data_IF_424671489882
#
_entry.id   IF_424671489882
#
_cell.length_a   1.000
_cell.length_b   1.000
_cell.length_c   1.000
_cell.angle_alpha   90.00
_cell.angle_beta   90.00
_cell.angle_gamma   90.00
#
_symmetry.space_group_name_H-M   'P 1'
#
loop_
_entity.id
_entity.type
_entity.pdbx_description
1 polymer ?
#
# COMPACT_ATOMS: atom_id res chain seq x y z
N UNK A 1 -3.24 -31.72 4.97
CA UNK A 1 -3.72 -30.53 3.66
C UNK A 1 -3.13 -30.96 2.46
N UNK A 2 -3.95 -31.03 1.11
CA UNK A 2 -3.40 -30.98 -0.09
C UNK A 2 -2.91 -29.50 -0.72
N UNK A 3 -1.01 -30.26 -0.58
CA UNK A 3 -0.14 -29.54 -1.19
C UNK A 3 -0.48 -29.09 -2.39
N UNK A 4 -1.32 -29.10 -3.19
CA UNK A 4 -1.69 -29.14 -4.59
C UNK A 4 -2.35 -28.13 -4.56
N UNK A 5 -3.00 -27.10 -3.57
CA UNK A 5 -3.85 -25.99 -3.62
C UNK A 5 -2.89 -24.38 -3.51
N UNK A 6 -1.97 -24.67 -3.26
CA UNK A 6 -1.09 -23.55 -3.46
C UNK A 6 -1.41 -22.19 -4.37
N UNK A 7 -1.66 -23.09 -5.42
CA UNK A 7 -2.04 -21.85 -6.90
C UNK A 7 -3.47 -20.90 -6.57
N UNK A 8 -4.24 -21.88 -5.21
CA UNK A 8 -5.14 -20.62 -5.54
C UNK A 8 -5.20 -19.32 -4.56
N UNK A 9 -3.81 -19.40 -3.81
CA UNK A 9 -3.74 -18.66 -2.75
C UNK A 9 -2.41 -17.29 -3.88
N UNK A 10 -2.47 -17.45 -4.87
CA UNK A 10 -1.76 -16.74 -5.85
C UNK A 10 -2.39 -15.20 -5.71
N UNK A 11 -3.59 -15.21 -5.63
CA UNK A 11 -4.61 -14.07 -5.56
C UNK A 11 -4.17 -12.91 -4.10
N UNK A 12 -3.42 -14.14 -3.21
CA UNK A 12 -3.13 -13.25 -1.65
C UNK A 12 -1.03 -13.39 -1.60
N UNK A 13 -0.74 -14.42 -2.35
CA UNK A 13 0.72 -14.49 -2.16
C UNK A 13 1.36 -13.26 -2.92
N UNK A 14 0.85 -13.24 -4.33
CA UNK A 14 1.56 -12.09 -4.80
C UNK A 14 1.22 -10.78 -4.48
N UNK A 15 0.13 -10.34 -4.42
CA UNK A 15 0.09 -8.78 -3.86
C UNK A 15 0.63 -8.86 -2.23
N UNK A 16 0.78 -10.15 -1.36
CA UNK A 16 1.32 -9.80 0.11
C UNK A 16 2.79 -9.63 -0.44
N UNK A 17 3.62 -10.27 -1.05
CA UNK A 17 4.96 -10.32 -0.99
C UNK A 17 5.06 -9.09 -1.87
N UNK A 18 4.49 -8.49 -2.81
CA UNK A 18 4.69 -7.18 -3.58
C UNK A 18 4.57 -5.99 -2.13
N UNK A 19 4.22 -5.78 -1.65
CA UNK A 19 3.64 -4.90 -0.75
C UNK A 19 4.84 -5.02 0.31
N UNK A 20 4.72 -6.40 1.33
CA UNK A 20 6.10 -6.33 1.72
C UNK A 20 7.83 -5.56 0.94
N UNK A 21 7.99 -6.12 -0.24
CA UNK A 21 9.14 -5.37 -0.61
C UNK A 21 9.21 -3.81 -0.87
N UNK A 22 7.99 -3.64 -1.34
CA UNK A 22 7.96 -1.87 -1.43
C UNK A 22 8.22 -1.26 0.14
N UNK A 23 6.87 -2.29 1.06
CA UNK A 23 7.25 -1.63 2.35
C UNK A 23 8.52 -1.30 2.95
N UNK A 24 9.15 -2.20 2.27
CA UNK A 24 10.26 -2.47 2.89
C UNK A 24 11.36 -1.26 2.35
N UNK A 25 11.28 -0.94 1.12
CA UNK A 25 11.58 0.06 0.40
C UNK A 25 11.81 1.50 0.79
N UNK A 26 10.41 1.18 1.17
CA UNK A 26 9.94 2.16 2.04
C UNK A 26 10.58 3.10 3.15
N UNK A 27 10.64 2.21 4.12
CA UNK A 27 11.59 2.13 5.14
C UNK A 27 13.39 1.99 5.01
N UNK A 28 13.26 1.47 4.15
CA UNK A 28 15.00 2.00 3.42
C UNK A 28 15.37 3.72 2.95
N UNK A 29 14.39 4.11 2.72
CA UNK A 29 14.16 5.45 1.85
C UNK A 29 13.55 6.25 3.29
N UNK A 30 13.56 6.25 4.23
CA UNK A 30 12.80 6.51 5.65
C UNK A 30 14.09 6.70 6.12
N UNK A 31 14.66 5.55 6.34
CA UNK A 31 15.90 5.89 7.16
C UNK A 31 17.01 6.83 6.66
N UNK A 32 16.93 6.95 4.73
CA UNK A 32 17.81 7.58 3.93
C UNK A 32 17.50 9.24 4.48
N UNK A 33 16.11 9.69 4.79
CA UNK A 33 15.77 10.69 5.31
C UNK A 33 16.12 11.28 6.17
N UNK A 34 16.29 9.91 7.25
CA UNK A 34 16.65 10.33 8.74
C UNK A 34 18.33 10.12 8.33
N UNK A 35 19.09 10.43 7.44
CA UNK A 35 20.58 10.29 7.19
C UNK A 35 21.11 9.19 7.63
N UNK A 36 20.66 8.17 7.32
CA UNK A 36 21.12 6.88 7.58
C UNK A 36 20.89 5.68 6.47
N UNK A 37 22.00 5.65 5.28
CA UNK A 37 22.16 5.01 4.07
C UNK A 37 22.49 3.35 4.41
N UNK A 38 21.60 2.68 3.46
CA UNK A 38 21.72 1.40 4.04
C UNK A 38 21.36 0.92 2.14
N UNK A 39 22.55 0.20 1.67
CA UNK A 39 22.65 -0.44 0.53
C UNK A 39 21.21 -1.42 0.14
N UNK A 40 20.48 -1.09 -0.38
CA UNK A 40 18.90 -1.93 -1.00
C UNK A 40 19.45 -3.04 -1.32
N UNK A 41 19.77 -3.65 -1.42
CA UNK A 41 20.01 -4.69 -2.22
C UNK A 41 20.44 -5.56 -1.50
N UNK A 42 21.47 -5.90 -0.61
CA UNK A 42 21.60 -6.41 0.39
C UNK A 42 20.44 -6.45 1.62
N UNK A 43 20.20 -5.42 2.05
CA UNK A 43 18.74 -5.00 3.24
C UNK A 43 17.73 -5.65 2.64
N UNK A 44 17.04 -5.74 0.98
CA UNK A 44 16.23 -6.70 0.60
C UNK A 44 16.76 -7.79 0.34
N UNK A 45 17.45 -8.57 0.08
CA UNK A 45 18.00 -9.69 0.39
C UNK A 45 18.06 -10.50 1.54
N UNK A 46 18.74 -9.62 2.34
CA UNK A 46 18.51 -10.45 3.99
C UNK A 46 17.16 -10.66 4.60
N UNK A 47 16.34 -9.40 4.51
CA UNK A 47 15.02 -9.63 4.16
C UNK A 47 14.29 -11.15 3.88
N UNK A 48 14.45 -10.90 2.41
CA UNK A 48 13.88 -11.94 1.79
C UNK A 48 14.08 -13.75 2.45
N UNK A 49 15.68 -13.97 2.62
CA UNK A 49 15.95 -15.14 3.04
C UNK A 49 15.40 -15.28 4.66
N UNK A 50 15.08 -13.96 5.45
CA UNK A 50 14.53 -14.66 6.36
C UNK A 50 12.85 -14.47 6.69
N UNK A 51 12.45 -14.40 5.70
CA UNK A 51 10.57 -14.71 5.30
C UNK A 51 11.03 -16.17 4.66
N UNK A 52 11.82 -16.81 3.68
CA UNK A 52 11.89 -17.97 3.47
C UNK A 52 12.30 -18.56 4.48
N UNK A 53 13.33 -18.57 5.56
CA UNK A 53 13.44 -19.20 6.80
C UNK A 53 12.32 -19.54 7.19
N UNK A 54 11.75 -18.24 7.91
CA UNK A 54 10.54 -18.09 8.85
C UNK A 54 9.20 -19.14 8.43
N UNK A 55 9.38 -19.01 7.05
CA UNK A 55 8.43 -19.74 5.95
C UNK A 55 9.22 -21.80 6.50
N UNK A 56 9.52 -21.86 6.36
CA UNK A 56 10.41 -23.38 6.48
C UNK A 56 9.88 -23.64 8.07
N UNK A 57 10.10 -22.91 9.30
CA UNK A 57 9.72 -23.04 10.56
C UNK A 57 7.74 -22.72 9.94
N UNK A 58 7.32 -22.56 9.10
CA UNK A 58 5.87 -22.75 9.58
C UNK A 58 5.37 -21.57 9.37
N UNK A 59 6.20 -19.99 9.34
CA UNK A 59 5.04 -19.04 9.10
C UNK A 59 4.69 -18.85 8.12
N UNK A 60 3.31 -18.17 8.17
CA UNK A 60 2.57 -17.94 6.58
C UNK A 60 2.96 -16.47 6.49
N UNK A 61 3.34 -16.04 7.33
CA UNK A 61 3.44 -14.31 7.30
C UNK A 61 5.31 -13.82 6.75
N UNK A 62 5.23 -12.78 5.72
CA UNK A 62 6.57 -12.84 5.35
C UNK A 62 7.12 -11.53 6.20
N UNK A 63 8.65 -11.52 6.53
CA UNK A 63 9.65 -11.02 7.67
C UNK A 63 9.17 -9.36 6.31
N UNK A 64 9.55 -8.07 7.35
CA UNK A 64 9.50 -7.21 6.53
C UNK A 64 11.07 -6.48 7.09
N UNK A 65 11.49 -5.06 6.78
CA UNK A 65 12.63 -3.73 7.57
C UNK A 65 11.85 -3.17 8.29
N UNK A 66 11.98 -3.13 9.64
CA UNK A 66 11.30 -2.59 10.34
C UNK A 66 11.09 -1.08 10.29
N UNK A 67 9.94 -1.00 10.80
CA UNK A 67 9.04 0.61 10.31
C UNK A 67 9.43 1.59 11.31
N UNK A 68 9.15 3.05 11.29
CA UNK A 68 9.59 3.95 12.47
C UNK A 68 11.20 3.94 12.35
N UNK A 69 11.89 3.74 11.63
CA UNK A 69 13.36 3.95 11.63
C UNK A 69 13.45 5.62 12.20
N UNK A 70 13.44 6.28 11.89
CA UNK A 70 13.28 7.73 12.17
C UNK A 70 12.75 8.33 13.67
N UNK A 71 12.14 7.52 13.98
CA UNK A 71 11.08 7.47 15.26
C UNK A 71 11.97 6.94 16.24
N UNK A 72 12.45 5.72 16.28
CA UNK A 72 13.33 4.95 17.25
C UNK A 72 14.49 5.82 16.96
N UNK A 73 15.30 6.71 15.53
CA UNK A 73 16.72 6.92 16.10
C UNK A 73 16.22 8.23 16.48
N UNK A 74 15.34 9.06 17.08
CA UNK A 74 15.14 10.07 17.69
C UNK A 74 15.11 9.87 19.20
N UNK A 75 14.36 8.86 19.42
CA UNK A 75 14.76 8.37 20.56
C UNK A 75 16.06 7.89 20.94
N UNK A 76 17.18 7.91 20.38
CA UNK A 76 18.45 7.61 20.31
C UNK A 76 18.92 5.69 20.74
N UNK A 77 18.26 5.32 19.60
CA UNK A 77 18.16 4.04 19.29
C UNK A 77 19.32 3.85 18.96
N UNK A 78 19.96 2.68 18.59
CA UNK A 78 20.82 2.54 17.89
C UNK A 78 20.96 0.99 17.48
N UNK A 79 22.61 0.32 16.89
CA UNK A 79 22.34 -0.96 16.18
C UNK A 79 21.67 -1.68 17.24
N UNK A 80 22.41 -1.37 18.50
CA UNK A 80 22.45 -2.59 19.79
C UNK A 80 20.77 -2.86 20.39
N UNK A 81 20.14 -1.95 20.34
CA UNK A 81 18.45 -2.01 20.37
C UNK A 81 17.56 -2.66 19.53
N UNK A 82 18.06 -2.89 18.08
CA UNK A 82 17.90 -3.50 17.29
C UNK A 82 18.30 -5.28 17.26
N UNK A 83 19.25 -5.49 17.62
CA UNK A 83 20.19 -6.71 18.26
C UNK A 83 19.26 -7.38 19.66
N UNK A 84 19.31 -6.43 20.30
CA UNK A 84 18.91 -6.57 21.60
C UNK A 84 17.04 -6.95 21.41
N UNK A 85 16.20 -6.40 20.79
CA UNK A 85 14.63 -7.07 20.41
C UNK A 85 14.67 -8.18 20.16
N UNK A 86 15.61 -8.63 18.74
CA UNK A 86 16.09 -9.91 18.38
C UNK A 86 15.99 -10.51 19.72
N UNK A 87 17.00 -11.03 19.92
CA UNK A 87 17.30 -11.82 20.97
C UNK A 87 16.38 -11.92 22.54
N UNK A 88 15.78 -10.63 22.87
CA UNK A 88 14.27 -10.87 23.84
C UNK A 88 13.39 -11.61 22.85
N UNK A 89 12.72 -10.47 21.99
CA UNK A 89 11.44 -11.48 21.01
C UNK A 89 12.28 -13.21 20.91
N UNK A 90 13.11 -13.58 20.46
CA UNK A 90 13.40 -15.18 20.34
C UNK A 90 13.08 -15.59 21.72
N UNK A 91 14.03 -15.01 22.52
CA UNK A 91 13.65 -15.41 23.72
C UNK A 91 12.15 -16.27 24.40
N UNK A 92 11.53 -14.87 24.43
CA UNK A 92 10.00 -14.87 24.36
C UNK A 92 9.04 -16.26 23.69
N UNK A 93 9.67 -15.78 22.32
CA UNK A 93 8.81 -17.11 21.47
C UNK A 93 9.05 -18.77 21.98
N UNK A 94 10.35 -18.69 22.12
CA UNK A 94 11.42 -20.22 22.49
C UNK A 94 10.58 -20.47 24.12
N UNK A 95 10.61 -19.55 24.98
CA UNK A 95 9.75 -19.74 25.91
C UNK A 95 8.30 -20.31 26.36
N UNK A 96 7.39 -19.77 25.19
CA UNK A 96 6.40 -19.81 25.14
C UNK A 96 5.46 -18.57 26.55
N UNK A 97 6.61 -17.77 26.65
CA UNK A 97 5.70 -16.68 27.27
C UNK A 97 5.06 -15.72 27.17
N UNK A 98 4.82 -15.38 25.57
CA UNK A 98 3.80 -14.75 24.87
C UNK A 98 2.55 -14.75 25.29
N UNK A 99 1.75 -15.51 25.23
CA UNK A 99 1.09 -15.89 26.10
C UNK A 99 0.50 -14.95 27.52
N UNK A 100 1.59 -15.07 28.62
CA UNK A 100 1.66 -14.62 30.01
C UNK A 100 1.88 -12.69 29.12
N UNK A 101 2.70 -12.80 28.60
CA UNK A 101 2.86 -11.13 28.14
C UNK A 101 1.67 -10.53 27.27
N UNK A 102 1.48 -10.98 26.66
CA UNK A 102 -0.24 -11.07 26.07
C UNK A 102 -1.30 -10.76 26.92
N UNK A 103 -1.39 -11.25 28.12
CA UNK A 103 -2.44 -11.04 29.64
C UNK A 103 -2.20 -9.87 30.35
N UNK A 104 -0.77 -9.63 30.19
CA UNK A 104 -0.24 -8.41 30.94
C UNK A 104 -0.36 -6.98 30.67
N UNK A 105 0.11 -6.85 29.44
CA UNK A 105 0.07 -5.89 27.89
C UNK A 105 -1.40 -5.41 27.06
N UNK A 106 -1.59 -4.48 27.66
CA UNK A 106 -2.91 -4.17 26.97
C UNK A 106 -2.83 -4.09 25.23
N UNK A 107 -3.39 -4.80 24.50
CA UNK A 107 -3.11 -4.44 23.10
C UNK A 107 -3.38 -2.92 22.47
N UNK A 108 -3.79 -2.16 23.50
CA UNK A 108 -4.30 -0.45 23.33
C UNK A 108 -3.02 0.35 23.56
N UNK A 109 -1.57 -0.17 24.21
CA UNK A 109 -0.16 0.34 24.54
C UNK A 109 0.34 0.30 23.26
N UNK A 110 0.22 -1.29 22.13
CA UNK A 110 0.65 -1.48 21.20
C UNK A 110 0.11 -0.10 20.07
N UNK A 111 -1.31 -0.13 20.04
CA UNK A 111 -2.18 1.28 19.05
C UNK A 111 -1.53 2.45 19.18
N UNK A 112 -1.11 2.71 20.88
CA UNK A 112 -0.11 3.85 20.97
C UNK A 112 0.93 4.14 20.45
N UNK A 113 1.71 3.16 20.11
CA UNK A 113 2.86 2.99 19.78
C UNK A 113 2.97 3.27 18.18
N UNK A 114 2.17 2.19 17.22
CA UNK A 114 1.76 2.55 16.00
C UNK A 114 1.29 3.92 15.60
N UNK A 115 0.08 4.66 16.24
CA UNK A 115 -0.15 5.58 15.67
C UNK A 115 1.03 6.59 16.06
N UNK A 116 1.99 6.82 17.24
CA UNK A 116 3.08 7.75 16.93
C UNK A 116 3.90 7.75 16.56
N UNK A 117 4.35 6.36 15.60
CA UNK A 117 5.21 6.06 14.67
C UNK A 117 4.57 6.46 12.86
N UNK A 118 3.19 6.19 13.05
CA UNK A 118 2.55 6.72 11.99
C UNK A 118 2.68 8.62 11.65
N UNK A 119 2.07 8.98 12.94
CA UNK A 119 2.72 10.88 12.59
C UNK A 119 3.76 11.09 12.42
N UNK A 120 4.92 10.28 13.01
CA UNK A 120 6.09 10.72 12.49
C UNK A 120 6.82 10.36 11.28
N UNK A 121 6.29 9.63 10.06
CA UNK A 121 6.22 9.27 9.38
C UNK A 121 5.33 9.84 8.61
N UNK A 122 4.48 10.62 8.62
CA UNK A 122 3.75 11.06 7.97
C UNK A 122 4.36 12.80 7.93
N UNK A 123 4.79 12.83 8.88
CA UNK A 123 5.40 14.21 9.28
C UNK A 123 7.06 14.43 8.54
N UNK A 124 7.39 13.43 8.32
CA UNK A 124 8.97 13.09 8.01
C UNK A 124 8.76 13.47 6.64
N UNK A 125 7.48 12.53 5.98
CA UNK A 125 7.39 12.53 4.26
C UNK A 125 6.79 13.96 3.58
N UNK A 126 6.48 14.70 4.41
CA UNK A 126 6.41 16.53 3.99
C UNK A 126 7.83 17.07 4.55
N UNK A 127 8.39 16.90 4.91
CA UNK A 127 9.78 18.15 5.84
C UNK A 127 11.03 17.01 4.96
N UNK A 128 10.92 15.84 4.19
CA UNK A 128 12.12 15.16 3.75
C UNK A 128 12.05 15.75 2.26
N UNK A 129 10.60 16.06 1.73
CA UNK A 129 10.38 16.30 0.10
C UNK A 129 10.70 17.84 -0.07
N UNK A 130 10.89 18.31 -1.11
CA UNK A 130 10.76 20.00 -1.52
C UNK A 130 8.98 20.21 -1.35
N UNK A 131 9.25 21.71 -0.48
CA UNK A 131 7.93 21.95 -0.17
C UNK A 131 7.02 22.34 -1.27
N UNK A 132 7.32 22.67 -2.22
CA UNK A 132 6.46 22.35 -3.64
C UNK A 132 6.06 21.27 -3.68
N UNK A 133 6.41 19.83 -3.19
CA UNK A 133 6.02 18.68 -2.96
C UNK A 133 5.09 17.68 -2.03
N UNK A 134 4.61 18.77 -1.38
CA UNK A 134 3.14 18.78 0.09
C UNK A 134 2.18 18.38 -0.64
N UNK A 135 1.66 19.29 -2.19
CA UNK A 135 0.52 18.52 -2.55
C UNK A 135 0.36 17.08 -2.99
N UNK A 136 1.64 16.54 -3.17
CA UNK A 136 1.88 15.27 -3.87
C UNK A 136 1.87 14.02 -2.61
N UNK A 137 2.07 14.36 -1.76
CA UNK A 137 2.40 13.90 -0.32
C UNK A 137 1.03 13.70 -0.06
N UNK A 138 0.21 14.70 0.03
CA UNK A 138 -1.06 14.87 0.44
C UNK A 138 -2.10 14.07 -0.24
N UNK A 139 -1.95 14.15 -1.81
CA UNK A 139 -2.58 13.09 -2.95
C UNK A 139 -2.19 11.84 -2.42
N UNK A 140 -0.91 11.33 -2.03
CA UNK A 140 -0.64 9.88 -1.43
C UNK A 140 -1.63 9.66 -0.44
N UNK A 141 -2.11 10.58 0.40
CA UNK A 141 -2.32 9.86 2.01
C UNK A 141 -3.88 9.47 1.35
N UNK A 142 -4.66 9.93 0.31
CA UNK A 142 -6.08 10.15 0.43
C UNK A 142 -6.42 8.37 -0.22
N UNK A 143 -5.63 7.31 -1.05
CA UNK A 143 -6.24 5.79 -1.33
C UNK A 143 -6.17 5.49 0.10
N UNK A 144 -5.39 5.71 0.99
CA UNK A 144 -4.72 4.93 2.24
C UNK A 144 -6.67 5.09 3.21
N UNK A 145 -6.37 6.62 3.18
CA UNK A 145 -8.10 6.70 4.16
C UNK A 145 -9.14 6.51 3.43
N UNK A 146 -9.24 7.04 2.32
CA UNK A 146 -10.37 5.84 1.63
C UNK A 146 -10.16 4.29 1.89
N UNK A 147 -9.39 3.29 1.47
CA UNK A 147 -9.01 1.94 2.43
C UNK A 147 -9.69 1.61 3.95
N UNK A 148 -8.88 2.65 4.76
CA UNK A 148 -9.59 2.68 5.94
C UNK A 148 -10.69 3.39 6.37
N UNK A 149 -11.41 4.16 5.61
CA UNK A 149 -12.85 4.24 5.72
C UNK A 149 -13.97 3.04 5.24
N UNK A 150 -13.64 1.88 4.12
CA UNK A 150 -13.95 0.98 3.72
C UNK A 150 -13.75 -0.30 4.80
N UNK A 151 -12.79 -0.21 5.50
CA UNK A 151 -12.75 -1.05 6.44
C UNK A 151 -13.55 -1.28 7.28
N UNK A 152 -13.62 0.01 7.90
CA UNK A 152 -14.47 0.11 8.82
C UNK A 152 -16.04 0.23 8.78
N UNK A 153 -16.50 0.59 7.87
CA UNK A 153 -17.90 0.24 6.72
C UNK A 153 -17.61 -0.97 6.65
N UNK A 154 -17.16 -2.18 6.22
CA UNK A 154 -17.50 -3.63 5.94
C UNK A 154 -17.45 -4.40 7.65
N UNK A 155 -16.74 -3.61 8.47
CA UNK A 155 -16.72 -4.18 9.76
C UNK A 155 -18.38 -3.57 10.70
N UNK A 156 -18.69 -2.86 10.51
CA UNK A 156 -20.37 -2.09 10.70
C UNK A 156 -21.20 -3.49 9.65
N UNK A 157 -21.08 -3.81 8.66
CA UNK A 157 -22.03 -4.34 8.10
C UNK A 157 -21.85 -6.21 8.66
N UNK A 158 -20.67 -6.23 9.00
CA UNK A 158 -20.58 -7.58 9.40
C UNK A 158 -20.75 -7.37 11.08
N UNK A 159 -21.14 -7.06 11.79
CA UNK A 159 -21.91 -6.47 13.00
C UNK A 159 -23.10 -6.50 12.47
N UNK A 160 -23.46 -5.71 11.89
CA UNK A 160 -25.55 -5.34 11.35
C UNK A 160 -26.05 -6.84 10.88
N UNK A 161 -25.31 -7.68 10.23
CA UNK A 161 -25.56 -9.07 10.10
C UNK A 161 -26.95 -8.72 9.68
N UNK A 162 -27.18 -8.11 8.30
CA UNK A 162 -27.88 -7.22 7.39
C UNK A 162 -27.37 -8.05 5.64
N UNK A 163 -28.10 -7.22 4.88
CA UNK A 163 -27.14 -7.78 3.15
C UNK A 163 -25.76 -7.20 3.66
N UNK A 164 -25.26 -8.35 2.94
CA UNK A 164 -23.74 -8.56 2.80
C UNK A 164 -23.47 -7.16 1.40
N UNK A 165 -22.06 -7.04 1.34
CA UNK A 165 -21.50 -6.21 0.36
C UNK A 165 -22.09 -6.53 -1.09
N UNK A 166 -21.65 -7.83 -0.99
CA UNK A 166 -22.59 -8.84 -2.77
C UNK A 166 -23.53 -8.14 -3.02
N UNK A 167 -24.62 -8.74 -1.71
CA UNK A 167 -25.84 -8.41 -1.97
C UNK A 167 -26.31 -6.64 -2.63
N UNK A 168 -25.54 -6.15 -1.64
CA UNK A 168 -25.53 -4.31 -2.30
C UNK A 168 -25.20 -4.10 -3.87
N UNK A 169 -23.67 -4.40 -4.41
CA UNK A 169 -23.66 -4.73 -5.72
C UNK A 169 -24.07 -5.03 -6.61
N UNK A 170 -24.56 -6.13 -5.95
CA UNK A 170 -25.44 -6.66 -7.15
C UNK A 170 -26.99 -6.08 -7.28
N UNK A 171 -27.82 -5.59 -6.14
CA UNK A 171 -28.95 -4.93 -6.75
C UNK A 171 -28.85 -3.78 -7.03
N UNK A 172 -27.39 -2.90 -6.88
CA UNK A 172 -26.93 -1.68 -7.53
C UNK A 172 -25.85 -1.26 -7.34
N UNK A 173 -24.83 -1.64 -8.32
CA UNK A 173 -23.51 -0.95 -8.30
C UNK A 173 -23.39 0.40 -7.96
N UNK A 174 -24.48 1.51 -8.55
CA UNK A 174 -24.19 2.78 -7.84
C UNK A 174 -24.33 2.69 -6.59
N UNK A 175 -25.05 2.20 -5.75
CA UNK A 175 -25.38 2.27 -4.33
C UNK A 175 -23.86 2.93 -3.53
N UNK A 176 -24.73 4.35 -2.98
CA UNK A 176 -23.77 5.32 -1.90
C UNK A 176 -24.48 4.75 -0.54
N UNK A 177 -23.40 4.65 0.41
CA UNK A 177 -23.58 5.20 1.57
C UNK A 177 -23.50 6.97 2.20
N UNK A 178 -24.50 7.45 2.43
CA UNK A 178 -23.88 8.34 2.73
C UNK A 178 -23.31 9.05 1.86
N UNK A 179 -23.91 9.44 0.94
CA UNK A 179 -22.90 10.08 -0.42
C UNK A 179 -21.73 9.41 -0.82
N UNK A 180 -21.01 8.26 -0.44
CA UNK A 180 -20.21 7.52 -1.00
C UNK A 180 -20.15 6.33 -1.60
N UNK A 181 -19.67 6.45 -3.05
CA UNK A 181 -20.20 4.98 -3.82
C UNK A 181 -19.59 4.34 -2.84
N UNK A 182 -19.71 2.95 -2.48
CA UNK A 182 -19.81 2.05 -1.93
C UNK A 182 -18.63 0.92 -3.43
N UNK A 183 -18.82 0.56 -4.36
CA UNK A 183 -17.79 0.62 -5.29
C UNK A 183 -16.63 1.28 -5.54
N UNK A 184 -17.01 2.23 -5.19
CA UNK A 184 -15.72 3.74 -5.56
C UNK A 184 -14.77 3.01 -4.49
N UNK A 185 -15.31 3.13 -3.21
CA UNK A 185 -14.32 2.53 -2.21
C UNK A 185 -13.69 1.24 -2.51
N UNK A 186 -14.11 0.46 -3.13
CA UNK A 186 -13.89 -0.92 -2.97
C UNK A 186 -12.44 -1.03 -4.18
N UNK A 187 -13.01 0.15 -5.43
CA UNK A 187 -12.05 0.11 -6.34
C UNK A 187 -10.36 0.84 -5.85
N UNK A 188 -10.64 1.99 -5.02
CA UNK A 188 -9.51 3.02 -4.38
C UNK A 188 -8.93 1.90 -3.25
N UNK A 189 -9.39 1.36 -2.68
CA UNK A 189 -9.16 0.13 -1.64
C UNK A 189 -7.76 -0.83 -2.49
N UNK A 190 -8.43 -1.71 -3.19
CA UNK A 190 -8.18 -2.37 -3.97
C UNK A 190 -6.33 -1.94 -4.60
N UNK A 191 -4.99 -2.61 -4.13
CA UNK A 191 -4.06 -1.95 -4.10
C UNK A 191 -3.43 -0.95 -3.77
N UNK A 192 -4.52 -0.09 -2.67
CA UNK A 192 -4.04 0.85 -2.16
C UNK A 192 -2.96 1.40 -1.78
N UNK A 193 -1.66 0.73 -1.65
CA UNK A 193 -0.21 1.30 -1.46
C UNK A 193 0.53 1.67 -2.60
N UNK A 194 -0.02 0.47 -3.69
CA UNK A 194 0.67 1.23 -4.98
C UNK A 194 -0.18 2.15 -5.75
N UNK A 195 -1.50 2.33 -5.39
CA UNK A 195 -2.29 3.67 -5.71
C UNK A 195 -1.56 4.95 -5.22
N UNK A 196 -1.31 5.01 -3.77
CA UNK A 196 -1.02 6.18 -3.38
C UNK A 196 0.35 6.41 -3.73
N UNK A 197 1.82 5.40 -4.26
CA UNK A 197 2.85 5.75 -4.70
C UNK A 197 2.39 6.12 -6.40
N UNK A 198 1.98 5.47 -7.06
CA UNK A 198 1.51 6.12 -8.44
C UNK A 198 0.97 7.71 -8.40
N UNK A 199 0.03 8.07 -7.59
CA UNK A 199 -0.43 9.27 -7.36
C UNK A 199 0.30 10.44 -6.77
N UNK A 200 1.00 9.99 -5.89
CA UNK A 200 2.14 10.82 -5.55
C UNK A 200 3.11 11.07 -6.76
N UNK A 201 3.53 10.20 -7.76
CA UNK A 201 4.88 9.95 -8.44
C UNK A 201 4.43 11.11 -9.81
N UNK A 202 3.14 11.10 -10.00
CA UNK A 202 2.36 11.27 -10.98
C UNK A 202 2.58 12.92 -10.37
N UNK A 203 1.95 13.11 -9.50
CA UNK A 203 1.87 14.79 -9.27
C UNK A 203 2.99 15.54 -8.74
N UNK A 204 3.95 14.92 -8.36
CA UNK A 204 5.64 15.05 -7.97
C UNK A 204 6.27 15.68 -9.33
N UNK A 205 5.73 14.64 -10.30
CA UNK A 205 6.14 15.00 -11.48
C UNK A 205 5.99 16.43 -12.50
N UNK A 206 4.25 16.25 -12.43
CA UNK A 206 3.37 17.05 -12.55
C UNK A 206 4.02 18.77 -12.24
N UNK A 207 4.04 18.69 -11.18
CA UNK A 207 4.58 19.73 -9.91
C UNK A 207 5.56 20.59 -10.66
N UNK A 208 7.17 19.61 -11.30
CA UNK A 208 8.34 19.71 -11.87
C UNK A 208 7.89 20.35 -13.10
N UNK A 209 6.84 20.21 -13.77
CA UNK A 209 6.64 20.33 -15.15
C UNK A 209 7.45 18.87 -15.83
N UNK A 210 7.90 18.00 -15.35
CA UNK A 210 8.55 17.07 -16.10
C UNK A 210 7.57 16.00 -16.37
N UNK A 211 6.30 16.36 -17.53
CA UNK A 211 5.04 15.84 -18.39
C UNK A 211 5.78 13.93 -18.67
N UNK A 212 7.14 14.22 -18.94
CA UNK A 212 7.19 12.77 -19.59
C UNK A 212 7.56 11.64 -18.96
N UNK A 213 7.98 11.72 -17.43
CA UNK A 213 7.89 11.46 -16.53
C UNK A 213 6.73 10.74 -15.78
N UNK A 214 5.90 12.12 -15.72
CA UNK A 214 4.32 11.82 -15.17
C UNK A 214 4.02 10.79 -15.96
N UNK A 215 3.79 11.13 -16.97
CA UNK A 215 3.33 9.83 -18.47
C UNK A 215 3.67 8.27 -18.20
N UNK A 216 5.08 8.23 -17.81
CA UNK A 216 5.75 7.00 -17.85
C UNK A 216 5.42 6.64 -16.46
N UNK A 217 4.93 7.27 -15.58
CA UNK A 217 4.03 6.29 -14.39
C UNK A 217 2.98 6.51 -14.49
N UNK A 218 1.79 7.56 -15.36
CA UNK A 218 0.73 7.13 -15.65
C UNK A 218 0.46 5.85 -16.44
N UNK A 219 1.55 5.56 -16.94
CA UNK A 219 1.51 4.35 -17.79
C UNK A 219 1.49 2.97 -17.36
N UNK A 220 2.60 3.03 -16.03
CA UNK A 220 3.08 2.38 -14.81
C UNK A 220 1.71 1.43 -13.98
N UNK A 221 0.85 2.70 -13.33
CA UNK A 221 -0.39 2.87 -12.96
C UNK A 221 -1.48 1.57 -14.04
N UNK A 222 -1.44 2.38 -15.27
CA UNK A 222 -2.07 1.52 -16.27
C UNK A 222 -2.07 0.21 -16.50
N UNK A 223 -0.83 -0.17 -16.36
CA UNK A 223 -0.03 -1.70 -16.51
C UNK A 223 -0.85 -2.50 -15.37
N UNK A 224 -0.82 -1.66 -14.15
CA UNK A 224 -0.59 -2.18 -13.00
C UNK A 224 -2.36 -2.46 -12.49
N UNK A 225 -3.34 -1.34 -13.15
CA UNK A 225 -5.04 -1.64 -13.53
C UNK A 225 -4.99 -2.58 -13.72
N UNK A 226 -4.51 -2.21 -15.02
CA UNK A 226 -5.09 -3.96 -16.47
C UNK A 226 -4.50 -4.96 -15.55
N UNK A 227 -3.67 -5.43 -15.54
CA UNK A 227 -3.35 -6.69 -14.67
C UNK A 227 -4.15 -6.90 -13.50
N UNK A 228 -4.43 -5.91 -12.64
CA UNK A 228 -5.49 -6.11 -11.52
C UNK A 228 -4.46 -6.28 -10.11
N UNK A 229 -3.55 -5.69 -10.15
CA UNK A 229 -2.84 -5.22 -8.85
C UNK A 229 -3.13 -4.33 -8.23
N UNK A 230 -3.77 -3.20 -9.37
CA UNK A 230 -4.63 -2.18 -8.68
C UNK A 230 -6.07 -2.28 -9.11
N UNK A 231 -6.96 -1.42 -7.75
CA UNK A 231 -8.37 -1.36 -8.44
C UNK A 231 -9.65 -2.29 -8.95
N UNK A 232 -8.82 -3.64 -9.66
CA UNK A 232 -9.71 -5.37 -9.74
C UNK A 232 -9.93 -5.95 -8.67
N UNK A 233 -10.94 -6.19 -8.11
CA UNK A 233 -11.78 -6.91 -7.20
C UNK A 233 -12.75 -8.35 -7.54
N UNK A 234 -13.01 -9.10 -6.64
CA UNK A 234 -13.90 -9.68 -6.39
C UNK A 234 -14.52 -9.58 -5.37
N UNK A 235 -16.24 -9.66 -5.05
CA UNK A 235 -16.93 -9.95 -3.94
C UNK A 235 -17.66 -11.02 -3.51
N UNK A 236 -17.23 -11.87 -2.35
CA UNK A 236 -17.80 -12.91 -2.10
C UNK A 236 -18.24 -12.91 -0.75
N UNK A 237 -19.75 -12.55 -0.22
CA UNK A 237 -20.30 -11.94 0.58
C UNK A 237 -20.04 -10.67 0.96
N UNK A 238 -19.05 -10.77 2.47
CA UNK A 238 -18.27 -9.07 2.46
C UNK A 238 -17.04 -9.68 2.67
N UNK A 239 -16.35 -10.89 2.23
CA UNK A 239 -14.82 -10.98 1.56
C UNK A 239 -14.55 -10.27 0.21
N UNK A 240 -13.49 -9.20 0.71
CA UNK A 240 -13.09 -8.88 -1.10
C UNK A 240 -11.61 -9.04 -1.24
N UNK A 241 -11.29 -10.01 -2.06
CA UNK A 241 -10.13 -10.17 -3.18
C UNK A 241 -9.79 -9.93 -4.30
N UNK A 242 -8.42 -9.70 -4.42
CA UNK A 242 -7.88 -9.41 -5.72
C UNK A 242 -8.52 -10.16 -7.05
N UNK A 243 -8.41 -9.70 -8.29
CA UNK A 243 -9.13 -9.64 -8.91
C UNK A 243 -7.95 -9.93 -10.01
N UNK A 244 -7.01 -10.81 -11.08
CA UNK A 244 -6.01 -10.66 -11.78
C UNK A 244 -6.65 -11.22 -12.92
N UNK A 245 -6.11 -10.20 -13.78
CA UNK A 245 -6.97 -10.55 -15.76
C UNK A 245 -7.02 -11.80 -16.02
N UNK A 246 -5.96 -12.67 -15.34
CA UNK A 246 -5.43 -13.83 -15.83
C UNK A 246 -6.49 -15.20 -14.95
N UNK A 247 -7.29 -14.51 -14.12
CA UNK A 247 -7.94 -15.52 -13.19
C UNK A 247 -9.28 -15.51 -13.27
N UNK A 248 -9.78 -16.62 -12.89
CA UNK A 248 -11.57 -16.31 -13.24
C UNK A 248 -11.63 -16.04 -11.94
N UNK A 249 -12.83 -15.20 -11.74
CA UNK A 249 -13.70 -15.42 -10.77
C UNK A 249 -14.08 -16.52 -10.14
N UNK A 250 -14.17 -16.37 -8.50
CA UNK A 250 -14.47 -17.42 -7.94
C UNK A 250 -16.58 -17.36 -8.45
N UNK A 251 -17.12 -18.90 -8.34
CA UNK A 251 -18.20 -19.06 -8.67
C UNK A 251 -19.31 -18.38 -7.94
N UNK A 252 -20.02 -17.79 -8.36
CA UNK A 252 -21.06 -16.66 -7.76
C UNK A 252 -20.90 -15.52 -6.96
N UNK A 253 -19.40 -15.42 -7.24
CA UNK A 253 -18.77 -13.63 -6.77
C UNK A 253 -19.17 -12.67 -7.83
N UNK A 254 -19.40 -11.28 -6.87
CA UNK A 254 -19.75 -10.32 -8.06
C UNK A 254 -18.15 -9.60 -8.25
N UNK A 255 -17.65 -9.55 -9.83
CA UNK A 255 -16.37 -9.46 -9.70
C UNK A 255 -16.48 -7.48 -10.55
N UNK A 256 -15.60 -7.08 -10.27
CA UNK A 256 -14.86 -5.67 -10.91
C UNK A 256 -14.11 -5.70 -11.66
N UNK A 257 -13.48 -5.71 -13.03
CA UNK A 257 -11.96 -5.44 -13.90
C UNK A 257 -11.95 -4.06 -14.08
N UNK A 258 -10.68 -3.88 -13.44
CA UNK A 258 -10.26 -2.24 -13.82
C UNK A 258 -9.55 -1.33 -15.24
N UNK A 259 -10.38 -2.18 -15.99
CA UNK A 259 -9.67 -1.94 -17.49
C UNK A 259 -10.55 -0.46 -17.80
N UNK A 260 -11.33 0.32 -17.37
CA UNK A 260 -11.75 1.39 -17.31
C UNK A 260 -11.26 2.79 -16.60
N UNK A 261 -10.11 2.14 -15.63
CA UNK A 261 -9.74 2.64 -14.89
C UNK A 261 -8.07 2.66 -15.48
N UNK A 262 -7.58 1.87 -16.20
CA UNK A 262 -6.54 1.18 -16.75
C UNK A 262 -6.65 2.53 -17.96
N UNK A 263 -7.78 2.43 -19.01
CA UNK A 263 -7.61 3.36 -19.98
C UNK A 263 -7.75 4.77 -19.24
N UNK A 264 -8.18 5.00 -18.42
CA UNK A 264 -8.08 6.41 -17.67
C UNK A 264 -6.95 7.14 -17.49
N UNK A 265 -5.90 6.25 -17.15
CA UNK A 265 -4.33 6.05 -16.48
C UNK A 265 -3.82 6.16 -18.05
N UNK A 266 -3.92 5.55 -19.08
CA UNK A 266 -3.37 5.66 -20.19
C UNK A 266 -3.61 6.95 -20.72
N UNK A 267 -4.94 7.33 -21.06
CA UNK A 267 -5.70 8.84 -21.52
C UNK A 267 -4.86 9.83 -20.92
N UNK A 268 -3.97 10.03 -19.29
CA UNK A 268 -3.60 10.43 -18.63
C UNK A 268 -2.60 11.14 -18.95
N UNK A 269 -1.70 9.90 -19.39
CA UNK A 269 -0.14 9.47 -19.74
C UNK A 269 -0.24 10.68 -21.32
N UNK A 270 -1.64 9.68 -22.06
CA UNK A 270 -1.47 10.70 -23.24
C UNK A 270 -1.63 12.19 -23.02
N UNK A 271 -2.25 12.72 -22.28
CA UNK A 271 -2.46 13.92 -22.33
C UNK A 271 -1.20 14.61 -21.23
N UNK A 272 -0.39 13.86 -20.59
CA UNK A 272 0.69 14.90 -20.21
C UNK A 272 2.11 14.46 -21.54
N UNK A 273 1.97 13.70 -22.28
CA UNK A 273 2.88 13.60 -23.48
C UNK A 273 2.66 14.84 -24.54
N UNK A 274 1.35 14.98 -24.29
CA UNK A 274 0.57 16.20 -25.04
C UNK A 274 1.50 17.34 -24.62
N UNK A 275 1.01 17.84 -23.62
CA UNK A 275 1.42 18.54 -23.23
C UNK A 275 2.60 19.05 -22.85
N UNK A 276 3.95 18.13 -22.75
CA UNK A 276 4.76 18.07 -22.50
C UNK A 276 5.52 18.26 -24.12
N UNK A 277 4.83 18.02 -25.39
CA UNK A 277 5.21 18.56 -26.69
C UNK A 277 4.94 19.95 -26.49
N UNK A 278 4.00 20.02 -26.43
CA UNK A 278 3.29 21.09 -26.06
C UNK A 278 4.73 22.72 -25.83
N UNK A 279 4.94 22.41 -24.59
CA UNK A 279 5.41 22.72 -23.95
C UNK A 279 7.42 22.83 -24.14
N UNK A 280 7.44 22.09 -24.74
CA UNK A 280 8.53 21.45 -25.40
C UNK A 280 8.75 22.88 -26.65
N UNK A 281 7.92 22.89 -27.77
CA UNK A 281 7.65 23.71 -28.63
C UNK A 281 6.88 25.29 -28.34
N UNK A 282 7.01 25.83 -27.20
CA UNK A 282 6.43 26.81 -26.72
C UNK A 282 7.51 27.18 -25.40
N UNK A 283 8.79 27.32 -25.35
CA UNK A 283 9.49 27.86 -24.47
C UNK A 283 9.79 29.18 -23.93
N UNK A 284 8.30 30.05 -23.93
CA UNK A 284 7.86 31.01 -23.26
C UNK A 284 7.12 30.69 -22.35
N UNK A 285 6.56 29.90 -22.43
CA UNK A 285 5.83 28.83 -21.14
C UNK A 285 6.35 28.40 -20.45
N UNK A 286 7.64 28.51 -20.37
CA UNK A 286 8.86 27.92 -19.01
C UNK A 286 8.87 28.73 -18.34
N UNK A 287 8.93 30.44 -18.86
CA UNK A 287 9.62 31.55 -18.06
C UNK A 287 8.50 31.88 -16.81
N UNK A 288 7.56 31.20 -16.91
CA UNK A 288 6.20 31.51 -16.12
C UNK A 288 6.33 30.96 -14.58
N UNK A 289 7.83 31.03 -14.05
CA UNK A 289 7.80 30.34 -12.90
C UNK A 289 7.52 31.84 -11.92
N UNK A 290 6.77 31.75 -10.73
CA UNK A 290 6.37 32.02 -9.79
C UNK A 290 8.05 32.36 -8.90
#
# INVERSE_FOLDING_TARGET
>A
KQPTLWWKYLSVIIPMGLFNVIGSLQNIESAEAAGDHFDTRSSLAVNGVGTILAALFGSCFPTTLYIGHPGWKQLGARAGYSSLNGLVISAICLTGTVGLISSLVPIQAGVAIVLWIGIIITAQAFQAVPPNHAPAVAIGLFPAIAAWGLNVTIGAFLLAGGKTLQDILTANPLMESNGFLIQGMLIIDRGYILTCMFLSAICAFLIDRQFNRAAGWSVAAALAAFIGLTHSFQVQGNNVDYLFIASTPAPGSWSYQATPIAIGYALCSLTFLLVGRYVKNHPDLKSLDH
#
